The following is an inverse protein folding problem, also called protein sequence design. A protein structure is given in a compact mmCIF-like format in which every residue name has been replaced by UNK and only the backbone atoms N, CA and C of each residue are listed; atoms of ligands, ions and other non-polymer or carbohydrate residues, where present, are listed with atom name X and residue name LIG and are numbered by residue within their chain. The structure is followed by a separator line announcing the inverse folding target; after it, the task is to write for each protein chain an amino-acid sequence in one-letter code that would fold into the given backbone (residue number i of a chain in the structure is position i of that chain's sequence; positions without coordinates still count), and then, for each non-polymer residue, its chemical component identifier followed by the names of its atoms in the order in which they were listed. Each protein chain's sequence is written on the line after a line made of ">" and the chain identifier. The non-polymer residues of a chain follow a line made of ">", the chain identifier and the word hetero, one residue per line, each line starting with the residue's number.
data_IF_083896675916
#
_entry.id   IF_083896675916
#
_cell.length_a   1.000
_cell.length_b   1.000
_cell.length_c   1.000
_cell.angle_alpha   90.00
_cell.angle_beta   90.00
_cell.angle_gamma   90.00
#
_symmetry.space_group_name_H-M   'P 1'
#
loop_
_entity.id
_entity.type
_entity.pdbx_description
1 polymer ?
#
# COMPACT_ATOMS: atom_id res chain seq x y z
N UNK A 1 16.59 13.46 6.64
CA UNK A 1 15.39 13.50 5.85
C UNK A 1 14.27 13.21 6.85
N UNK A 2 13.37 14.27 7.14
CA UNK A 2 12.46 14.04 8.02
C UNK A 2 11.70 13.26 7.65
N UNK A 3 10.18 12.57 8.45
CA UNK A 3 9.19 11.75 7.61
C UNK A 3 8.10 12.60 7.07
N UNK A 4 8.12 14.01 8.11
CA UNK A 4 7.26 14.80 7.67
C UNK A 4 7.75 15.37 6.42
N UNK A 5 8.80 16.19 6.66
CA UNK A 5 9.07 16.63 5.13
C UNK A 5 8.83 15.68 3.50
N UNK A 6 8.65 14.36 4.09
CA UNK A 6 8.45 13.29 2.90
C UNK A 6 7.15 12.89 2.54
N UNK A 7 5.98 12.75 3.94
CA UNK A 7 4.45 13.03 3.65
C UNK A 7 4.06 13.86 2.35
N UNK A 8 3.07 13.04 1.62
CA UNK A 8 2.34 13.74 0.33
C UNK A 8 1.23 12.94 0.42
N UNK A 9 -0.14 13.43 -0.21
CA UNK A 9 -1.67 12.84 -0.80
C UNK A 9 -1.14 11.90 -1.77
N UNK A 10 -1.66 10.67 -1.09
CA UNK A 10 -1.44 9.76 -2.04
C UNK A 10 -3.01 8.84 -2.24
N UNK A 11 -3.29 7.74 -3.25
CA UNK A 11 -5.24 7.57 -3.20
C UNK A 11 -5.00 6.36 -2.51
N UNK A 12 -5.62 6.22 -1.57
CA UNK A 12 -6.24 5.17 -0.93
C UNK A 12 -7.40 4.85 -1.75
N UNK A 13 -6.92 3.42 -2.80
CA UNK A 13 -8.04 2.46 -2.97
C UNK A 13 -8.67 1.32 -1.74
N UNK A 14 -9.62 1.18 -2.47
CA UNK A 14 -10.78 -0.27 -1.46
C UNK A 14 -10.83 -1.20 -2.84
N UNK A 15 -10.90 -1.98 -2.30
CA UNK A 15 -11.34 -3.63 -3.08
C UNK A 15 -12.85 -3.19 -2.66
N UNK A 16 -13.87 -3.38 -3.58
CA UNK A 16 -15.36 -3.28 -3.77
C UNK A 16 -16.01 -3.98 -4.96
N UNK A 17 -17.21 -4.03 -4.70
CA UNK A 17 -18.16 -5.09 -5.65
C UNK A 17 -18.89 -3.84 -6.04
N UNK A 18 -18.71 -3.24 -7.73
CA UNK A 18 -19.36 -2.10 -8.27
C UNK A 18 -20.54 -2.95 -9.24
N UNK A 19 -21.81 -2.51 -9.28
CA UNK A 19 -22.89 -3.25 -10.18
C UNK A 19 -22.29 -2.40 -11.37
N UNK A 20 -22.00 -2.82 -12.57
CA UNK A 20 -22.17 -2.61 -13.44
C UNK A 20 -23.68 -2.48 -14.16
N UNK A 21 -23.93 -1.26 -15.27
CA UNK A 21 -24.84 -1.06 -16.15
C UNK A 21 -25.83 -2.46 -16.31
N UNK A 22 -25.03 -3.43 -16.92
CA UNK A 22 -25.66 -5.03 -17.25
C UNK A 22 -25.98 -5.32 -15.74
N UNK A 23 -25.87 -5.32 -14.92
CA UNK A 23 -26.50 -5.50 -13.65
C UNK A 23 -25.74 -6.67 -13.00
N UNK A 24 -24.25 -7.08 -13.33
CA UNK A 24 -22.89 -7.90 -13.23
C UNK A 24 -22.37 -7.45 -12.13
N UNK A 25 -22.28 -7.99 -10.98
CA UNK A 25 -21.10 -7.24 -10.15
C UNK A 25 -20.15 -8.23 -10.36
N UNK A 26 -19.05 -7.01 -10.33
CA UNK A 26 -17.42 -6.94 -10.59
C UNK A 26 -16.67 -6.64 -9.35
N UNK A 27 -16.01 -7.46 -8.89
CA UNK A 27 -14.66 -6.50 -7.39
C UNK A 27 -13.94 -5.86 -8.65
N UNK A 28 -13.57 -4.70 -8.09
CA UNK A 28 -12.86 -4.15 -8.29
C UNK A 28 -12.10 -2.80 -7.34
N UNK A 29 -11.02 -1.89 -8.22
CA UNK A 29 -10.43 -1.29 -6.72
C UNK A 29 -10.46 0.38 -7.32
N UNK A 30 -11.67 0.92 -6.09
CA UNK A 30 -12.03 2.09 -6.55
C UNK A 30 -11.21 3.20 -5.51
N UNK A 31 -10.61 4.71 -6.42
CA UNK A 31 -10.06 5.23 -5.51
C UNK A 31 -11.11 5.86 -4.13
N UNK A 32 -11.33 6.06 -3.06
CA UNK A 32 -12.03 6.65 -2.36
C UNK A 32 -11.79 7.83 -1.94
N UNK A 33 -10.42 7.57 -1.41
CA UNK A 33 -10.21 9.34 -0.79
C UNK A 33 -8.09 8.97 -0.98
N UNK A 34 -7.56 10.59 -0.62
CA UNK A 34 -6.68 10.77 -0.30
C UNK A 34 -5.78 10.65 1.02
N UNK A 35 -5.02 10.29 1.18
CA UNK A 35 -4.34 10.39 2.58
C UNK A 35 -2.83 10.84 2.75
N UNK A 36 -2.63 11.48 3.91
CA UNK A 36 -1.23 12.10 3.46
C UNK A 36 -0.47 10.97 3.96
N UNK A 37 0.56 10.42 3.28
CA UNK A 37 1.78 9.08 3.66
C UNK A 37 3.01 9.53 2.86
N UNK A 38 3.77 9.11 3.92
CA UNK A 38 5.44 8.81 3.11
C UNK A 38 5.67 7.99 3.28
N UNK A 39 6.12 8.02 1.86
CA UNK A 39 6.66 6.05 1.55
C UNK A 39 8.19 5.97 1.24
N UNK A 40 8.59 5.34 1.81
CA UNK A 40 10.10 4.67 1.85
C UNK A 40 10.52 3.40 1.38
N UNK A 41 11.51 2.90 0.54
CA UNK A 41 11.73 1.73 0.21
C UNK A 41 12.48 1.00 1.37
N UNK A 42 12.65 0.10 1.81
CA UNK A 42 13.19 -0.59 2.33
C UNK A 42 14.52 -1.31 1.97
N UNK A 43 15.66 -1.11 1.86
CA UNK A 43 17.09 -1.62 1.45
C UNK A 43 17.05 -2.91 2.04
N UNK A 44 16.12 -3.59 2.56
CA UNK A 44 16.61 -4.52 3.69
C UNK A 44 16.98 -5.87 2.69
N UNK A 45 17.61 -6.15 2.59
CA UNK A 45 18.74 -7.31 2.68
C UNK A 45 18.69 -7.91 3.72
N UNK A 46 17.82 -8.74 4.07
CA UNK A 46 17.81 -9.30 5.97
C UNK A 46 18.50 -10.81 5.74
N UNK A 47 19.76 -10.53 5.87
CA UNK A 47 21.18 -11.70 6.15
C UNK A 47 20.31 -12.14 7.74
N UNK A 48 19.66 -13.52 6.80
CA UNK A 48 19.08 -14.25 7.98
C UNK A 48 19.45 -15.90 7.17
N UNK A 49 21.31 -16.52 8.59
CA UNK A 49 21.69 -17.47 8.29
C UNK A 49 21.72 -18.26 6.65
N UNK A 50 22.75 -17.62 6.16
CA UNK A 50 23.08 -17.77 4.89
C UNK A 50 22.78 -17.52 3.82
N UNK A 51 21.00 -17.23 3.64
CA UNK A 51 20.06 -17.47 3.05
C UNK A 51 19.44 -15.81 2.75
N UNK A 52 19.78 -15.64 1.20
CA UNK A 52 18.71 -13.92 0.94
C UNK A 52 17.33 -14.38 0.78
N UNK A 53 16.79 -14.33 2.13
CA UNK A 53 15.28 -14.21 1.70
C UNK A 53 14.28 -13.10 1.34
N UNK A 54 14.27 -12.64 0.43
CA UNK A 54 13.51 -11.40 -0.26
C UNK A 54 12.37 -10.85 0.81
N UNK A 55 12.54 -10.15 1.92
CA UNK A 55 11.19 -9.66 2.45
C UNK A 55 10.00 -9.59 1.10
N UNK A 56 8.90 -10.19 1.57
CA UNK A 56 7.78 -9.36 0.74
C UNK A 56 7.11 -7.70 0.83
N UNK A 57 7.38 -7.22 1.82
CA UNK A 57 7.35 -6.23 1.66
C UNK A 57 8.61 -5.02 1.60
N UNK A 58 8.37 -4.45 -0.27
CA UNK A 58 9.27 -3.81 -0.82
C UNK A 58 9.52 -2.15 0.02
N UNK A 59 8.57 -1.45 0.69
CA UNK A 59 8.70 -0.59 0.90
C UNK A 59 8.20 -0.56 2.49
N UNK A 60 7.89 0.94 3.21
CA UNK A 60 7.29 1.51 4.80
C UNK A 60 6.36 2.25 4.34
N UNK A 61 5.18 2.53 4.27
CA UNK A 61 4.51 3.50 4.62
C UNK A 61 4.23 4.27 6.09
N UNK A 62 4.45 5.76 6.05
CA UNK A 62 3.94 6.03 7.43
C UNK A 62 3.01 6.83 7.12
N UNK A 63 1.86 6.92 7.96
CA UNK A 63 0.75 8.10 8.05
C UNK A 63 0.08 7.84 9.30
N UNK A 64 -0.95 9.48 9.41
CA UNK A 64 -1.77 9.70 10.60
C UNK A 64 -3.39 8.51 10.36
N UNK A 65 -3.22 8.21 9.19
CA UNK A 65 -4.56 7.72 8.76
C UNK A 65 -4.84 6.02 9.65
N UNK A 66 -5.59 5.53 10.00
CA UNK A 66 -5.97 4.47 10.90
C UNK A 66 -6.74 3.38 9.99
N UNK A 67 -6.94 2.38 10.36
CA UNK A 67 -8.29 1.18 10.44
C UNK A 67 -7.45 0.97 9.08
N UNK A 68 -6.29 0.75 8.25
CA UNK A 68 -5.98 0.43 6.84
C UNK A 68 -5.94 -1.04 7.15
N UNK A 69 -6.54 -1.82 6.34
CA UNK A 69 -6.90 -3.19 6.33
C UNK A 69 -5.75 -3.99 4.64
N UNK A 70 -5.29 -4.89 5.42
CA UNK A 70 -4.49 -5.92 3.99
C UNK A 70 -5.78 -6.31 3.60
N UNK A 71 -5.41 -6.42 2.20
CA UNK A 71 -6.27 -6.98 1.06
C UNK A 71 -7.75 -6.66 0.78
N UNK A 72 -7.89 -5.12 1.57
CA UNK A 72 -9.34 -4.35 1.24
C UNK A 72 -8.76 -2.83 1.40
N UNK A 73 -7.34 -2.72 1.02
CA UNK A 73 -6.97 -1.35 1.07
C UNK A 73 -5.60 -1.72 -0.21
N UNK A 74 -4.97 -0.68 -0.66
CA UNK A 74 -3.78 -0.12 -1.32
C UNK A 74 -3.62 0.94 -1.45
N UNK A 75 -2.30 1.01 -1.64
CA UNK A 75 -2.10 2.69 -1.95
C UNK A 75 -1.75 2.93 -3.79
N UNK A 76 -2.18 3.39 -4.16
CA UNK A 76 -1.87 4.01 -5.54
C UNK A 76 -1.20 5.62 -5.67
N UNK A 77 0.20 5.32 -6.24
CA UNK A 77 0.81 6.56 -6.32
C UNK A 77 1.50 6.88 -7.37
N UNK A 78 0.96 8.10 -8.04
CA UNK A 78 1.11 8.15 -9.69
C UNK A 78 0.71 6.71 -10.33
N UNK A 79 2.22 5.69 -11.22
CA UNK A 79 1.88 4.95 -11.74
C UNK A 79 2.28 3.61 -11.23
N UNK A 80 2.78 3.98 -9.55
CA UNK A 80 3.28 2.62 -8.73
C UNK A 80 1.94 2.36 -8.52
N UNK A 81 1.81 1.22 -7.86
CA UNK A 81 0.68 0.53 -6.66
C UNK A 81 1.31 -0.21 -5.76
N UNK A 82 0.89 0.12 -4.58
CA UNK A 82 1.39 -0.84 -3.51
C UNK A 82 0.30 -1.60 -2.59
N UNK A 83 0.54 -3.03 -2.58
CA UNK A 83 -0.24 -3.31 -1.50
C UNK A 83 -0.38 -3.44 0.11
N UNK A 84 -0.57 -3.56 0.55
CA UNK A 84 -0.61 -3.33 1.91
C UNK A 84 -0.44 -5.04 2.46
N UNK A 85 0.75 -5.40 3.08
CA UNK A 85 1.08 -6.70 3.54
C UNK A 85 1.15 -6.56 4.96
N UNK A 86 1.19 -5.37 5.88
CA UNK A 86 1.22 -5.59 7.35
C UNK A 86 0.94 -4.44 8.02
N UNK A 87 -0.42 -3.76 9.07
CA UNK A 87 -0.38 -2.44 9.29
C UNK A 87 -0.39 -2.48 11.13
N UNK A 88 0.51 -1.90 11.65
CA UNK A 88 0.72 -1.28 12.46
C UNK A 88 0.24 0.21 13.19
N UNK A 89 -1.06 0.10 13.59
CA UNK A 89 -1.75 1.18 14.02
C UNK A 89 -1.94 1.77 15.91
N UNK A 90 -1.23 1.11 16.10
CA UNK A 90 -1.52 1.38 17.87
C UNK A 90 -0.35 2.57 18.22
N UNK A 91 0.45 3.27 17.64
CA UNK A 91 1.02 4.50 17.36
C UNK A 91 0.13 5.96 17.37
N UNK A 92 0.55 7.07 17.29
CA UNK A 92 -0.12 7.92 16.88
C UNK A 92 -0.31 8.04 15.23
N UNK A 93 0.74 7.93 14.53
CA UNK A 93 1.37 7.43 13.42
C UNK A 93 1.10 5.86 13.25
N UNK A 94 0.27 5.46 11.83
CA UNK A 94 0.30 4.34 11.88
C UNK A 94 1.74 3.53 10.77
N UNK A 95 2.16 2.81 10.63
CA UNK A 95 3.23 1.89 9.72
C UNK A 95 2.55 0.63 9.51
N UNK A 96 2.95 1.03 8.00
CA UNK A 96 2.31 0.20 6.82
C UNK A 96 3.21 -0.24 6.15
N UNK A 97 3.09 -1.90 6.17
CA UNK A 97 4.00 -2.56 4.83
C UNK A 97 3.50 -2.59 3.88
N UNK A 98 4.52 -2.50 2.68
CA UNK A 98 3.99 -2.47 1.95
C UNK A 98 4.74 -2.58 0.51
N UNK A 99 3.93 -3.72 -0.31
CA UNK A 99 4.40 -4.56 -1.43
C UNK A 99 4.44 -3.35 -2.99
N UNK A 100 5.17 -3.38 -3.58
CA UNK A 100 4.68 -2.76 -5.07
C UNK A 100 4.57 -3.83 -5.65
N UNK A 101 3.63 -3.41 -6.37
CA UNK A 101 2.96 -4.33 -7.39
C UNK A 101 3.16 -3.66 -9.20
N UNK A 102 3.77 -4.41 -10.14
CA UNK A 102 3.79 -4.03 -11.15
C UNK A 102 2.41 -4.05 -11.54
N UNK A 103 1.83 -2.78 -12.40
CA UNK A 103 0.11 -2.85 -12.82
C UNK A 103 0.58 -4.04 -14.00
N UNK A 104 -0.20 -4.83 -13.93
CA UNK A 104 -0.49 -6.59 -14.64
C UNK A 104 -0.74 -5.87 -16.55
N UNK A 105 0.26 -5.15 -17.12
CA UNK A 105 -0.07 -4.85 -18.55
C UNK A 105 0.01 -6.57 -18.92
N UNK A 106 -0.75 -6.82 -19.23
CA UNK A 106 -0.76 -7.79 -21.01
C UNK A 106 -0.44 -7.52 -22.07
N UNK A 107 0.65 -8.01 -22.38
CA UNK A 107 1.38 -8.29 -23.50
C UNK A 107 0.80 -9.18 -24.79
#
# INVERSE_FOLDING_TARGET
>A
MSVNSKMKYVDLQSFDEVQKPSGQFKEEWISNQKIYMAIFSREDRIYKSNTIELSEGTHIGITYTKGLVKGKNRIKVDDSIYNITSVNDDALRSVVALKEVQPSGEL
#
